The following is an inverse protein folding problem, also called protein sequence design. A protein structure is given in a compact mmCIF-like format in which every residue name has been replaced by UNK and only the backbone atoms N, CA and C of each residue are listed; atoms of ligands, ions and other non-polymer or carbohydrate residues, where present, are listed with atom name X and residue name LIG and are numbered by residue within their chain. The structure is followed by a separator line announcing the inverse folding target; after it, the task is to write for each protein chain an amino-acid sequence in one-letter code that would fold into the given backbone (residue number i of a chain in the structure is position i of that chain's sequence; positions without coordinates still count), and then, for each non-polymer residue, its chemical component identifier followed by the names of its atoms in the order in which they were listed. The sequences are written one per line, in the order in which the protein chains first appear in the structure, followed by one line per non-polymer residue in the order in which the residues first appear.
data_IF_127072709814
#
_entry.id   IF_127072709814
#
_cell.length_a   1.000
_cell.length_b   1.000
_cell.length_c   1.000
_cell.angle_alpha   90.00
_cell.angle_beta   90.00
_cell.angle_gamma   90.00
#
_symmetry.space_group_name_H-M   'P 1'
#
loop_
_entity.id
_entity.type
_entity.pdbx_description
1 polymer ?
#
# COMPACT_ATOMS: atom_id res chain seq x y z
N UNK A 1 12.01 -18.84 -19.59
CA UNK A 1 12.48 -17.89 -18.16
C UNK A 1 11.40 -17.04 -18.00
N UNK A 2 11.04 -16.97 -16.35
CA UNK A 2 9.92 -16.14 -16.38
C UNK A 2 10.70 -13.82 -16.44
N UNK A 3 9.99 -13.53 -17.02
CA UNK A 3 10.07 -11.84 -17.48
C UNK A 3 10.68 -11.62 -15.64
N UNK A 4 11.62 -11.45 -15.39
CA UNK A 4 11.42 -10.70 -14.50
C UNK A 4 11.15 -9.17 -14.27
N UNK A 5 11.28 -8.66 -14.69
CA UNK A 5 10.11 -7.49 -14.73
C UNK A 5 9.18 -7.30 -14.84
N UNK A 6 8.21 -8.39 -15.40
CA UNK A 6 6.89 -8.84 -15.09
C UNK A 6 6.46 -9.16 -13.60
N UNK A 7 7.51 -10.63 -13.61
CA UNK A 7 7.56 -10.55 -11.80
C UNK A 7 7.37 -9.92 -10.79
N UNK A 8 8.27 -8.30 -11.08
CA UNK A 8 8.79 -7.92 -10.15
C UNK A 8 7.56 -7.02 -10.00
N UNK A 9 6.72 -6.49 -11.48
CA UNK A 9 5.52 -5.58 -11.36
C UNK A 9 4.41 -6.44 -10.29
N UNK A 10 4.47 -7.63 -10.78
CA UNK A 10 3.56 -8.28 -9.90
C UNK A 10 3.33 -8.64 -8.55
N UNK A 11 4.78 -8.90 -7.97
CA UNK A 11 4.82 -8.77 -6.64
C UNK A 11 4.36 -7.30 -6.37
N UNK A 12 4.90 -6.00 -6.79
CA UNK A 12 4.32 -4.99 -6.39
C UNK A 12 3.24 -4.89 -6.45
N UNK A 13 2.58 -4.91 -7.25
CA UNK A 13 0.76 -4.84 -7.45
C UNK A 13 0.11 -5.61 -6.08
N UNK A 14 0.34 -6.89 -6.26
CA UNK A 14 -0.13 -7.64 -4.77
C UNK A 14 0.43 -7.29 -3.58
N UNK A 15 1.66 -6.46 -3.28
CA UNK A 15 2.22 -5.73 -1.84
C UNK A 15 0.90 -4.49 -1.93
N UNK A 16 1.00 -3.94 -2.65
CA UNK A 16 0.08 -2.89 -2.48
C UNK A 16 -1.50 -2.87 -2.51
N UNK A 17 -2.04 -4.19 -3.33
CA UNK A 17 -3.55 -4.54 -2.43
C UNK A 17 -3.23 -5.39 -1.25
N UNK A 18 -2.28 -5.66 -0.57
CA UNK A 18 -2.37 -6.36 0.57
C UNK A 18 -2.43 -5.02 1.51
N UNK A 19 -1.35 -4.50 1.26
CA UNK A 19 -1.69 -2.89 2.09
C UNK A 19 -3.16 -2.76 1.77
N UNK A 20 -3.59 -2.02 1.19
CA UNK A 20 -4.77 -1.54 0.63
C UNK A 20 -6.07 -2.78 1.27
N UNK A 21 -5.98 -3.63 1.60
CA UNK A 21 -6.69 -4.62 2.22
C UNK A 21 -6.83 -4.30 3.92
N UNK A 22 -5.61 -4.20 4.19
CA UNK A 22 -5.06 -4.18 5.69
C UNK A 22 -5.10 -2.67 5.88
N UNK A 23 -5.19 -1.74 5.21
CA UNK A 23 -5.66 -0.46 6.22
C UNK A 23 -7.09 -0.65 6.27
N UNK A 24 -7.85 -0.93 5.17
CA UNK A 24 -9.55 -1.14 4.99
C UNK A 24 -10.27 -2.02 6.24
N UNK A 25 -9.05 -3.08 7.16
CA UNK A 25 -9.58 -3.78 8.00
C UNK A 25 -9.22 -2.78 8.86
N UNK A 26 -7.96 -2.22 9.38
CA UNK A 26 -8.17 -1.53 10.41
C UNK A 26 -8.69 -0.71 10.76
N UNK A 27 -9.45 -0.07 9.86
CA UNK A 27 -10.49 1.50 9.59
C UNK A 27 -11.79 0.32 9.81
N UNK A 28 -11.86 -0.96 10.00
CA UNK A 28 -13.43 -1.60 10.36
C UNK A 28 -12.67 -1.76 12.22
N UNK A 29 -12.18 -1.53 12.66
CA UNK A 29 -11.78 -2.41 13.99
C UNK A 29 -11.77 -1.04 14.30
N UNK A 30 -12.64 -0.77 15.59
CA UNK A 30 -12.60 0.03 16.40
C UNK A 30 -11.90 -0.07 17.91
N UNK A 31 -10.90 -0.83 17.94
CA UNK A 31 -10.40 -1.12 19.49
C UNK A 31 -8.95 -1.72 19.17
N UNK A 32 -8.38 -1.38 18.42
CA UNK A 32 -6.32 -1.86 17.79
C UNK A 32 -6.20 -0.49 18.31
N UNK A 33 -5.01 -0.66 19.20
CA UNK A 33 -4.11 0.14 19.77
C UNK A 33 -3.82 0.87 18.17
N UNK A 34 -2.74 2.19 18.74
CA UNK A 34 -2.48 3.11 17.48
C UNK A 34 -2.79 2.86 16.04
N UNK A 35 -3.46 2.64 15.15
CA UNK A 35 -2.96 2.30 13.84
C UNK A 35 -1.70 2.71 13.05
N UNK A 36 -1.19 3.87 13.59
CA UNK A 36 -0.22 4.29 13.28
C UNK A 36 1.32 3.40 13.35
N UNK A 37 0.79 2.33 14.60
CA UNK A 37 1.99 1.41 15.22
C UNK A 37 1.64 0.11 14.14
N UNK A 38 0.51 -0.32 14.13
CA UNK A 38 0.11 -1.03 13.08
C UNK A 38 0.78 -1.02 11.71
N UNK A 39 0.68 0.24 10.88
CA UNK A 39 0.61 0.57 9.77
C UNK A 39 2.53 0.44 9.72
N UNK A 40 2.91 0.51 10.48
CA UNK A 40 4.66 1.07 11.14
C UNK A 40 5.26 -0.85 10.71
N UNK A 41 4.77 -1.11 11.95
CA UNK A 41 5.43 -2.77 12.00
C UNK A 41 4.48 -3.78 11.02
N UNK A 42 3.32 -3.36 9.52
CA UNK A 42 3.26 -3.97 8.73
C UNK A 42 4.51 -3.55 7.41
N UNK A 43 4.64 -1.97 7.37
CA UNK A 43 5.59 -1.89 6.36
C UNK A 43 7.05 -2.43 6.67
N UNK A 44 7.58 -2.07 7.93
CA UNK A 44 8.53 -3.30 8.50
C UNK A 44 8.87 -4.94 8.34
N UNK A 45 7.54 -5.82 8.22
CA UNK A 45 7.55 -6.92 7.74
C UNK A 45 7.70 -7.00 6.76
N UNK A 46 7.05 -6.38 5.66
CA UNK A 46 7.26 -6.10 4.28
C UNK A 46 8.45 -5.55 3.88
N UNK A 47 8.60 -4.94 4.05
CA UNK A 47 10.77 -4.67 4.01
C UNK A 47 11.40 -5.83 4.07
N UNK A 48 11.24 -6.53 5.49
CA UNK A 48 12.12 -7.45 5.62
C UNK A 48 11.83 -8.60 4.87
N UNK A 49 10.39 -9.18 4.35
CA UNK A 49 9.90 -10.18 3.43
C UNK A 49 10.48 -10.14 1.58
N UNK A 50 10.32 -8.53 1.49
CA UNK A 50 10.24 -8.61 0.42
C UNK A 50 11.56 -7.88 -0.38
N UNK A 51 12.83 -7.62 0.45
CA UNK A 51 13.73 -6.75 -0.14
C UNK A 51 14.10 -5.46 -0.40
N UNK A 52 12.17 -4.93 -0.30
CA UNK A 52 12.18 -3.31 -0.60
C UNK A 52 12.46 -2.99 0.49
N UNK A 53 13.42 -1.70 0.32
CA UNK A 53 13.36 -0.71 1.91
C UNK A 53 12.15 0.13 2.15
N UNK A 54 12.02 0.53 3.26
CA UNK A 54 10.58 0.81 3.55
C UNK A 54 10.40 2.01 3.12
N UNK A 55 11.33 3.02 2.60
CA UNK A 55 11.59 4.30 2.26
C UNK A 55 10.61 3.99 0.94
N UNK A 56 11.53 3.07 -0.16
CA UNK A 56 10.31 2.95 -1.28
C UNK A 56 9.03 2.26 -1.21
N UNK A 57 8.47 1.62 0.09
CA UNK A 57 7.13 1.40 0.26
C UNK A 57 6.21 2.81 0.78
N UNK A 58 6.85 3.48 1.30
CA UNK A 58 6.11 4.42 1.92
C UNK A 58 5.75 5.68 0.68
N UNK A 59 7.03 5.60 -0.11
CA UNK A 59 7.08 6.20 -1.64
C UNK A 59 5.56 6.03 -2.05
N UNK A 60 5.42 4.49 -2.37
CA UNK A 60 4.82 3.81 -3.04
C UNK A 60 3.24 4.31 -2.65
N UNK A 61 3.13 4.60 -1.81
CA UNK A 61 2.20 4.58 -0.76
C UNK A 61 1.58 6.16 -0.82
N UNK A 62 2.20 7.15 -0.82
CA UNK A 62 2.47 8.19 -1.04
C UNK A 62 1.54 8.68 -2.42
N UNK A 63 1.97 8.08 -3.36
CA UNK A 63 1.72 7.87 -4.63
C UNK A 63 0.08 7.54 -5.26
N UNK A 64 0.52 6.48 -4.31
CA UNK A 64 -1.19 5.86 -4.26
C UNK A 64 -2.08 6.85 -3.97
N UNK A 65 -2.17 7.77 -2.91
CA UNK A 65 -2.90 8.84 -2.17
C UNK A 65 -2.98 9.74 -3.20
N UNK A 66 -2.04 10.43 -3.60
CA UNK A 66 -2.13 11.27 -4.77
C UNK A 66 -2.98 11.40 -6.04
N UNK A 67 -2.80 9.99 -6.68
CA UNK A 67 -3.89 9.68 -7.91
C UNK A 67 -5.39 8.85 -7.26
N UNK A 68 -5.67 8.90 -6.13
CA UNK A 68 -6.90 8.59 -5.10
C UNK A 68 -7.89 9.68 -5.77
N UNK A 69 -6.92 11.25 -5.60
CA UNK A 69 -7.48 12.51 -5.24
C UNK A 69 -7.94 12.97 -6.53
N UNK A 70 -7.21 12.93 -7.60
CA UNK A 70 -7.55 13.18 -9.12
C UNK A 70 -8.75 12.51 -9.55
N UNK A 71 -9.27 11.25 -9.18
CA UNK A 71 -10.32 10.58 -10.10
C UNK A 71 -11.52 10.99 -9.16
N UNK A 72 -11.48 12.00 -8.02
CA UNK A 72 -12.36 12.16 -7.29
C UNK A 72 -13.02 13.86 -8.07
N UNK A 73 -12.26 14.42 -8.88
CA UNK A 73 -12.88 15.72 -9.51
C UNK A 73 -13.63 15.49 -10.60
N UNK A 74 -13.18 14.34 -11.17
CA UNK A 74 -14.35 14.35 -12.19
C UNK A 74 -15.42 13.67 -12.46
N UNK A 75 -15.60 12.90 -11.46
CA UNK A 75 -17.28 12.67 -10.91
C UNK A 75 -18.15 13.70 -10.41
N UNK A 76 -17.74 14.77 -10.16
CA UNK A 76 -18.24 15.80 -9.58
C UNK A 76 -18.47 16.59 -10.99
N UNK A 77 -18.17 16.93 -11.97
CA UNK A 77 -18.88 17.49 -13.41
C UNK A 77 -19.76 16.78 -14.16
N UNK A 78 -21.14 16.12 -13.89
CA UNK A 78 -22.02 15.93 -14.90
C UNK A 78 -22.74 16.08 -14.15
#
# INVERSE_FOLDING_TARGET
MPDVNKEYKKVKFDITNLLGWFECELAKETNTGSPVDALRELIRALALFSGISEKQIKESLEDLSHTNDETKNERTSK
#
